data_IF_925201404291
#
_entry.id   IF_925201404291
#
_cell.length_a   1.000
_cell.length_b   1.000
_cell.length_c   1.000
_cell.angle_alpha   90.00
_cell.angle_beta   90.00
_cell.angle_gamma   90.00
#
_symmetry.space_group_name_H-M   'P 1'
#
loop_
_entity.id
_entity.type
_entity.pdbx_description
1 polymer ?
#
# COMPACT_ATOMS: atom_id res chain seq x y z
N UNK A 1 -16.89 -9.23 -0.73
CA UNK A 1 -15.97 -8.99 0.16
C UNK A 1 -17.17 -7.79 0.92
N UNK A 2 -18.43 -7.97 1.97
CA UNK A 2 -19.42 -7.19 2.62
C UNK A 2 -18.12 -5.90 3.34
N UNK A 3 -18.93 -4.74 3.63
CA UNK A 3 -18.18 -4.01 4.91
C UNK A 3 -17.83 -4.35 5.99
N UNK A 4 -19.12 -4.80 6.09
CA UNK A 4 -19.38 -5.24 7.75
C UNK A 4 -17.54 -6.47 7.62
N UNK A 5 -17.17 -6.89 7.07
CA UNK A 5 -16.25 -8.24 7.12
C UNK A 5 -15.19 -7.72 6.84
N UNK A 6 -14.98 -6.42 5.82
CA UNK A 6 -13.83 -5.13 6.12
C UNK A 6 -13.25 -5.00 7.69
N UNK A 7 -14.21 -4.17 7.98
CA UNK A 7 -14.55 -3.50 9.37
C UNK A 7 -13.66 -4.37 10.43
N UNK A 8 -14.20 -5.72 10.03
CA UNK A 8 -14.10 -6.76 11.31
C UNK A 8 -12.93 -7.55 11.72
N UNK A 9 -11.97 -6.95 10.36
CA UNK A 9 -10.42 -7.27 10.22
C UNK A 9 -9.37 -6.41 10.98
N UNK A 10 -10.36 -5.16 10.66
CA UNK A 10 -9.45 -3.61 11.08
C UNK A 10 -8.77 -3.88 12.81
N UNK A 11 -7.90 -3.16 12.84
CA UNK A 11 -7.44 -3.04 14.12
C UNK A 11 -8.94 -2.25 15.18
N UNK A 12 -9.08 -2.81 16.11
CA UNK A 12 -10.27 -1.92 16.37
C UNK A 12 -9.89 -0.65 16.61
N UNK A 13 -9.07 0.02 17.66
CA UNK A 13 -8.23 1.45 17.08
C UNK A 13 -8.00 2.69 15.92
N UNK A 14 -8.19 1.51 14.60
CA UNK A 14 -8.42 2.26 14.33
C UNK A 14 -8.67 3.48 13.36
N UNK A 15 -10.12 4.06 14.10
CA UNK A 15 -10.80 5.10 13.99
C UNK A 15 -9.78 6.10 14.42
N UNK A 16 -9.71 5.67 15.81
CA UNK A 16 -8.87 6.93 17.02
C UNK A 16 -7.89 7.43 16.30
N UNK A 17 -7.12 6.01 16.10
CA UNK A 17 -5.90 6.51 14.93
C UNK A 17 -5.48 7.69 13.85
N UNK A 18 -6.57 7.07 13.07
CA UNK A 18 -6.87 8.28 12.07
C UNK A 18 -7.24 9.68 12.67
N UNK A 19 -7.66 10.09 13.64
CA UNK A 19 -7.80 11.09 13.88
C UNK A 19 -6.37 11.81 14.53
N UNK A 20 -5.63 10.43 15.62
CA UNK A 20 -4.15 11.27 16.08
C UNK A 20 -2.96 11.52 14.86
N UNK A 21 -3.15 10.44 14.14
CA UNK A 21 -1.63 10.26 12.76
C UNK A 21 -2.33 11.65 12.17
N UNK A 22 -3.60 12.30 12.36
CA UNK A 22 -4.11 13.89 11.54
C UNK A 22 -4.29 13.57 10.20
N UNK A 23 -4.64 11.66 9.85
CA UNK A 23 -4.89 11.54 8.28
C UNK A 23 -6.18 12.06 7.99
N UNK A 24 -7.04 12.25 9.09
CA UNK A 24 -8.13 13.53 8.91
C UNK A 24 -8.16 14.47 10.26
N UNK A 25 -7.93 15.58 9.79
CA UNK A 25 -8.05 16.84 10.76
C UNK A 25 -8.76 17.72 10.28
N UNK A 26 -9.97 18.01 9.57
CA UNK A 26 -11.25 18.82 9.51
C UNK A 26 -12.53 17.45 8.85
N UNK A 27 -13.59 17.57 9.39
CA UNK A 27 -14.77 17.21 8.81
C UNK A 27 -15.43 17.74 7.39
N UNK A 28 -14.58 17.76 6.18
CA UNK A 28 -15.11 18.75 5.22
C UNK A 28 -16.01 18.00 4.57
N UNK A 29 -15.44 17.31 3.49
CA UNK A 29 -15.61 16.38 2.55
C UNK A 29 -16.11 14.76 3.00
N UNK A 30 -14.13 14.07 3.85
CA UNK A 30 -14.42 13.01 4.69
C UNK A 30 -14.83 13.04 5.69
N UNK A 31 -15.98 12.64 6.18
CA UNK A 31 -16.31 12.97 7.60
C UNK A 31 -15.66 11.45 8.39
N UNK A 32 -15.86 10.63 8.24
CA UNK A 32 -15.36 9.56 8.77
C UNK A 32 -14.46 8.91 8.42
N UNK A 33 -13.29 7.80 9.39
CA UNK A 33 -12.44 6.96 8.73
C UNK A 33 -12.47 6.18 7.67
N UNK A 34 -13.94 5.32 7.92
CA UNK A 34 -14.35 3.93 6.85
C UNK A 34 -14.30 4.74 5.93
N UNK A 35 -15.25 6.02 5.58
CA UNK A 35 -15.21 6.61 3.93
C UNK A 35 -13.85 6.99 3.50
N UNK A 36 -12.78 7.22 4.39
CA UNK A 36 -11.74 6.98 3.89
C UNK A 36 -10.89 5.83 3.25
N UNK A 37 -11.12 5.32 4.26
CA UNK A 37 -10.80 3.49 4.12
C UNK A 37 -11.46 2.98 2.64
N UNK A 38 -12.77 3.05 2.08
CA UNK A 38 -13.29 3.09 1.34
C UNK A 38 -12.66 4.00 -0.25
N UNK A 39 -12.42 5.11 -0.15
CA UNK A 39 -11.88 5.46 -1.16
C UNK A 39 -10.54 4.87 -1.30
N UNK A 40 -9.47 4.45 -0.31
CA UNK A 40 -7.88 4.28 -0.46
C UNK A 40 -8.41 2.80 -1.08
N UNK A 41 -9.24 1.94 -0.69
CA UNK A 41 -9.36 0.51 -1.28
C UNK A 41 -9.71 0.58 -2.38
N UNK A 42 -10.60 1.73 -2.85
CA UNK A 42 -11.08 1.61 -4.20
C UNK A 42 -10.23 2.19 -5.08
N UNK A 43 -9.20 2.88 -4.32
CA UNK A 43 -7.95 3.52 -5.42
C UNK A 43 -7.17 2.56 -5.73
N UNK A 44 -6.71 1.70 -5.27
CA UNK A 44 -6.09 0.21 -5.10
C UNK A 44 -6.87 -0.88 -5.49
N UNK A 45 -7.96 -0.83 -5.66
CA UNK A 45 -8.53 -1.92 -6.08
C UNK A 45 -8.69 -1.94 -7.83
N UNK A 46 -8.47 -2.60 -8.29
CA UNK A 46 -7.93 -2.04 -9.61
C UNK A 46 -7.15 -1.47 -10.43
N UNK A 47 -7.49 -1.17 -11.42
CA UNK A 47 -6.50 0.25 -12.18
C UNK A 47 -7.09 1.63 -12.19
N UNK A 48 -7.90 1.69 -11.25
CA UNK A 48 -8.71 2.95 -11.04
C UNK A 48 -8.10 4.41 -10.92
N UNK A 49 -7.93 4.90 -11.63
CA UNK A 49 -7.83 6.25 -11.39
C UNK A 49 -7.98 7.13 -10.96
N UNK A 50 -7.48 8.86 -9.86
CA UNK A 50 -8.27 9.29 -9.28
C UNK A 50 -9.30 9.86 -9.58
N UNK A 51 -9.69 9.90 -10.97
CA UNK A 51 -10.94 10.31 -11.49
C UNK A 51 -11.82 9.78 -11.14
N UNK A 52 -11.35 8.62 -11.13
CA UNK A 52 -12.93 7.29 -11.29
C UNK A 52 -13.29 7.31 -9.16
N UNK A 53 -11.65 7.40 -8.62
CA UNK A 53 -12.18 7.53 -7.18
C UNK A 53 -13.42 9.28 -6.75
N UNK A 54 -12.99 10.27 -7.56
CA UNK A 54 -13.54 11.04 -7.42
C UNK A 54 -15.16 10.96 -7.51
N UNK A 55 -15.05 10.03 -8.78
CA UNK A 55 -16.90 10.22 -9.38
C UNK A 55 -17.12 9.01 -7.88
N UNK A 56 -16.56 8.12 -7.64
CA UNK A 56 -16.95 7.11 -6.88
C UNK A 56 -17.37 7.68 -5.24
N UNK A 57 -16.53 8.31 -5.43
CA UNK A 57 -17.04 9.29 -3.61
C UNK A 57 -18.54 10.47 -3.74
N UNK A 58 -18.57 10.74 -5.11
CA UNK A 58 -20.14 11.42 -5.70
C UNK A 58 -21.10 10.35 -5.56
N UNK A 59 -20.93 9.52 -5.70
CA UNK A 59 -21.87 8.10 -5.98
C UNK A 59 -22.03 7.25 -4.67
N UNK A 60 -21.32 7.44 -3.78
CA UNK A 60 -21.14 6.85 -2.30
C UNK A 60 -21.87 8.57 -1.28
N UNK A 61 -22.51 9.43 -1.82
CA UNK A 61 -22.36 10.39 -1.11
C UNK A 61 -22.08 10.84 0.15
N UNK A 62 -20.04 10.48 0.06
CA UNK A 62 -19.38 10.85 0.53
C UNK A 62 -18.81 12.61 0.52
N UNK A 63 -19.00 12.77 -0.77
CA UNK A 63 -19.18 14.29 -1.58
C UNK A 63 -18.08 14.41 -2.15
N UNK A 64 -18.30 15.56 -3.07
CA UNK A 64 -17.16 16.10 -3.84
C UNK A 64 -16.29 16.75 -3.53
N UNK A 65 -14.81 15.69 -4.54
CA UNK A 65 -13.54 16.06 -4.34
C UNK A 65 -12.48 15.93 -5.05
N UNK A 66 -11.55 16.71 -5.68
CA UNK A 66 -11.20 16.89 -6.75
C UNK A 66 -9.74 15.62 -6.72
N UNK A 67 -9.15 15.29 -7.70
CA UNK A 67 -8.44 14.20 -7.84
C UNK A 67 -6.55 15.00 -6.93
N UNK A 68 -6.97 15.67 -7.59
CA UNK A 68 -5.61 16.80 -7.03
C UNK A 68 -6.03 16.61 -5.03
N UNK A 69 -7.10 17.21 -4.69
CA UNK A 69 -7.50 16.81 -3.22
C UNK A 69 -7.50 15.95 -2.66
N UNK A 70 -7.89 14.63 -3.55
CA UNK A 70 -7.45 13.20 -3.50
C UNK A 70 -5.83 12.56 -3.09
N UNK A 71 -5.36 13.08 -4.28
CA UNK A 71 -4.14 12.64 -4.00
C UNK A 71 -3.69 13.57 -2.52
N UNK A 72 -3.73 14.62 -2.71
CA UNK A 72 -2.82 15.28 -1.17
C UNK A 72 -3.64 14.52 0.02
N UNK A 73 -4.55 13.99 0.11
CA UNK A 73 -5.21 13.29 1.31
C UNK A 73 -5.07 12.24 1.68
N UNK A 74 -4.11 11.01 0.16
CA UNK A 74 -3.75 10.25 0.70
C UNK A 74 -2.44 10.08 0.64
N UNK A 75 -1.61 10.90 0.90
CA UNK A 75 -0.12 11.13 0.99
C UNK A 75 -0.45 11.39 2.97
N UNK A 76 -1.23 12.62 3.03
CA UNK A 76 -1.66 12.35 4.44
C UNK A 76 -2.26 11.27 5.06
N UNK A 77 -2.31 10.37 4.36
CA UNK A 77 -2.67 8.70 5.45
C UNK A 77 -1.61 8.37 5.57
N UNK A 78 -0.34 8.47 4.94
CA UNK A 78 0.51 7.33 5.06
C UNK A 78 1.19 7.29 6.35
N UNK A 79 0.96 7.48 6.79
CA UNK A 79 1.67 7.80 8.49
C UNK A 79 0.30 6.85 9.28
N UNK A 80 -1.07 7.20 9.10
CA UNK A 80 -2.08 6.15 9.27
C UNK A 80 -2.16 4.65 9.10
N UNK A 81 -1.85 4.50 7.94
CA UNK A 81 -1.44 3.24 7.17
C UNK A 81 -0.61 2.56 7.23
N UNK A 82 0.52 3.38 7.20
CA UNK A 82 1.85 2.65 8.26
C UNK A 82 1.50 2.02 9.69
N UNK A 83 0.64 2.77 10.41
CA UNK A 83 0.14 2.20 11.72
C UNK A 83 -0.50 1.35 11.76
N UNK A 84 -1.60 0.94 10.93
CA UNK A 84 -2.62 0.22 10.25
C UNK A 84 -1.73 -1.00 10.19
N UNK A 85 -1.11 -1.17 9.15
CA UNK A 85 -0.07 -2.35 8.36
C UNK A 85 0.84 -3.23 9.86
N UNK A 86 1.02 -1.97 10.46
CA UNK A 86 1.89 -2.27 11.88
C UNK A 86 1.30 -3.25 12.67
N UNK A 87 -0.70 -3.18 12.79
CA UNK A 87 -1.02 -3.38 13.64
C UNK A 87 -1.72 -4.99 13.15
N UNK A 88 -1.58 -5.08 12.33
CA UNK A 88 -2.22 -6.41 11.10
C UNK A 88 -1.27 -7.45 11.16
N UNK A 89 -0.25 -6.81 10.91
CA UNK A 89 0.63 -7.42 10.14
C UNK A 89 1.83 -8.58 11.77
N UNK A 90 1.58 -9.82 11.88
CA UNK A 90 2.15 -9.88 13.03
C UNK A 90 3.80 -9.22 13.11
N UNK A 91 3.71 -9.24 14.62
CA UNK A 91 5.46 -8.86 14.48
C UNK A 91 6.43 -9.28 13.94
N UNK A 92 5.98 -10.56 12.99
CA UNK A 92 7.43 -11.72 12.95
C UNK A 92 7.10 -11.53 11.21
N UNK A 93 6.86 -11.14 10.24
CA UNK A 93 7.07 -11.26 9.07
C UNK A 93 8.19 -11.93 8.67
N UNK A 94 9.20 -12.41 8.98
CA UNK A 94 10.15 -13.10 8.96
C UNK A 94 10.55 -14.32 10.00
N UNK A 95 9.97 -15.04 9.69
CA UNK A 95 10.66 -16.57 10.66
C UNK A 95 11.42 -17.14 9.47
N UNK A 96 12.11 -16.43 8.82
CA UNK A 96 12.88 -17.21 7.53
C UNK A 96 14.25 -17.36 8.72
N UNK A 97 13.79 -18.83 8.95
CA UNK A 97 14.88 -19.60 9.14
C UNK A 97 15.18 -20.45 8.39
N UNK A 98 17.24 -19.86 8.17
CA UNK A 98 18.09 -20.47 7.48
C UNK A 98 17.93 -22.18 7.70
N UNK A 99 17.32 -22.94 6.59
CA UNK A 99 17.43 -24.45 6.74
C UNK A 99 18.97 -24.88 6.60
N UNK A 100 19.26 -26.19 7.54
CA UNK A 100 20.63 -26.12 8.03
C UNK A 100 21.28 -27.03 6.79
N UNK A 101 20.90 -27.50 5.87
CA UNK A 101 21.09 -27.70 4.17
C UNK A 101 21.89 -26.64 3.52
N UNK A 102 21.49 -25.14 4.04
CA UNK A 102 21.64 -23.72 3.52
C UNK A 102 22.81 -23.59 3.95
N UNK A 103 22.87 -23.85 5.36
CA UNK A 103 24.20 -23.22 6.09
C UNK A 103 25.30 -22.86 5.43
N UNK A 104 26.33 -23.97 5.00
CA UNK A 104 27.19 -23.18 4.69
C UNK A 104 27.38 -22.00 3.25
N UNK A 105 26.20 -22.33 3.04
CA UNK A 105 25.83 -20.96 1.65
C UNK A 105 25.49 -19.89 2.01
N UNK A 106 26.45 -18.84 0.84
CA UNK A 106 25.28 -17.51 1.34
C UNK A 106 24.12 -17.52 0.12
N UNK A 107 23.00 -17.44 1.04
CA UNK A 107 21.79 -17.06 0.10
C UNK A 107 21.08 -15.72 0.31
N UNK A 108 20.79 -15.17 -1.39
CA UNK A 108 20.20 -13.95 -1.18
C UNK A 108 18.65 -14.24 -1.52
N UNK A 109 17.99 -13.91 -1.23
CA UNK A 109 16.70 -13.82 -1.62
C UNK A 109 16.47 -12.34 -2.56
N UNK A 110 16.15 -13.42 -3.40
CA UNK A 110 16.03 -12.10 -4.39
C UNK A 110 14.33 -11.96 -4.91
N UNK A 111 13.67 -11.10 -4.64
CA UNK A 111 12.13 -10.83 -5.05
C UNK A 111 11.83 -10.76 -6.25
N UNK A 112 10.94 -11.38 -6.87
CA UNK A 112 10.88 -11.62 -8.08
C UNK A 112 10.40 -10.48 -9.02
N UNK A 113 9.56 -9.61 -7.95
CA UNK A 113 8.42 -8.50 -8.19
C UNK A 113 9.27 -7.62 -8.95
N UNK A 114 10.54 -7.18 -8.78
CA UNK A 114 11.25 -6.15 -9.92
C UNK A 114 12.41 -6.55 -10.56
N UNK A 115 12.48 -6.96 -11.78
CA UNK A 115 13.45 -7.01 -12.66
C UNK A 115 13.87 -5.73 -13.24
N UNK A 116 14.79 -4.71 -12.41
CA UNK A 116 15.79 -3.77 -13.00
C UNK A 116 16.93 -4.18 -13.43
N UNK A 117 17.24 -4.68 -14.49
CA UNK A 117 18.30 -4.74 -15.16
C UNK A 117 18.96 -3.42 -15.89
N UNK A 118 19.84 -2.71 -14.50
CA UNK A 118 21.00 -1.43 -14.62
C UNK A 118 22.17 -2.05 -15.86
N UNK A 119 22.31 -1.55 -16.86
CA UNK A 119 23.95 -1.97 -17.11
C UNK A 119 24.02 -3.33 -17.61
N UNK A 120 24.30 -3.53 -18.96
CA UNK A 120 24.48 -4.62 -19.81
C UNK A 120 25.95 -3.98 -20.33
N UNK A 121 26.83 -4.12 -19.56
CA UNK A 121 28.03 -3.60 -20.31
C UNK A 121 28.55 -4.87 -20.96
N UNK A 122 27.98 -5.33 -22.21
CA UNK A 122 28.64 -6.18 -23.12
C UNK A 122 30.32 -5.80 -23.08
N UNK A 123 31.35 -6.55 -22.52
CA UNK A 123 32.75 -7.00 -22.55
C UNK A 123 32.52 -8.06 -23.85
N UNK A 124 31.82 -7.66 -25.51
CA UNK A 124 32.47 -8.61 -26.61
C UNK A 124 34.08 -8.94 -26.53
N UNK A 125 34.18 -9.83 -25.51
CA UNK A 125 35.64 -10.12 -26.34
C UNK A 125 35.29 -11.06 -27.39
N UNK A 126 35.81 -10.49 -28.79
CA UNK A 126 36.45 -11.11 -30.20
C UNK A 126 37.59 -11.70 -29.59
N UNK A 127 37.54 -13.44 -29.63
CA UNK A 127 38.11 -14.32 -29.78
C UNK A 127 37.59 -15.13 -31.40
N UNK A 128 38.49 -14.19 -32.33
CA UNK A 128 38.55 -14.62 -33.49
C UNK A 128 39.61 -16.23 -33.85
N UNK A 129 39.33 -17.13 -33.52
CA UNK A 129 40.42 -18.50 -33.98
C UNK A 129 39.80 -18.68 -35.88
N UNK A 130 41.10 -17.82 -36.13
CA UNK A 130 41.14 -17.98 -37.54
C UNK A 130 42.59 -17.66 -38.50
#
# INVERSE_FOLDING_TARGET
>A
MQIKELIDLLPEDYEKECYEKKAIRRKRIIKNPLDLMILLLYYLYDNHSLVDVSQFAILKNIGNISDTALIKKFIQCKDWIKWLVSKMLPNEIIHYKKPEELEPYRVIAVDASDLVQKGAVKNMAFTLWG
#
